data_IF_806167052625
#
_entry.id   IF_806167052625
#
_cell.length_a   1.000
_cell.length_b   1.000
_cell.length_c   1.000
_cell.angle_alpha   90.00
_cell.angle_beta   90.00
_cell.angle_gamma   90.00
#
_symmetry.space_group_name_H-M   'P 1'
#
loop_
_entity.id
_entity.type
_entity.pdbx_description
1 polymer ?
#
# COMPACT_ATOMS: atom_id res chain seq x y z
N UNK A 1 -5.41 -29.82 10.01
CA UNK A 1 -6.30 -28.22 9.24
C UNK A 1 -4.98 -27.45 8.80
N UNK A 2 -5.27 -26.93 7.42
CA UNK A 2 -4.28 -26.06 6.47
C UNK A 2 -4.70 -24.92 7.03
N UNK A 3 -4.10 -24.06 7.45
CA UNK A 3 -4.44 -22.38 7.48
C UNK A 3 -4.45 -21.83 6.22
N UNK A 4 -3.70 -22.08 5.12
CA UNK A 4 -3.91 -21.66 3.60
C UNK A 4 -5.16 -21.68 3.15
N UNK A 5 -5.82 -23.15 3.45
CA UNK A 5 -6.72 -23.18 2.54
C UNK A 5 -7.89 -23.16 2.74
N UNK A 6 -8.13 -22.90 4.10
CA UNK A 6 -9.35 -22.25 4.88
C UNK A 6 -10.17 -20.73 4.66
N UNK A 7 -11.35 -20.84 5.22
CA UNK A 7 -11.44 -19.18 4.98
C UNK A 7 -11.29 -18.72 5.99
N UNK A 8 -10.92 -17.24 6.27
CA UNK A 8 -10.54 -16.93 7.30
C UNK A 8 -12.07 -16.66 8.45
N UNK A 9 -12.64 -16.67 8.35
CA UNK A 9 -13.92 -16.69 8.97
C UNK A 9 -14.10 -18.18 9.70
N UNK A 10 -13.87 -19.16 9.20
CA UNK A 10 -14.03 -20.79 9.29
C UNK A 10 -12.61 -20.85 10.44
N UNK A 11 -11.65 -20.78 9.86
CA UNK A 11 -10.47 -20.58 10.93
C UNK A 11 -10.56 -19.54 12.35
N UNK A 12 -11.51 -18.85 12.26
CA UNK A 12 -11.88 -17.62 13.89
C UNK A 12 -12.40 -18.87 14.42
N UNK A 13 -13.75 -18.98 13.51
CA UNK A 13 -14.95 -20.00 14.47
C UNK A 13 -14.49 -20.98 15.35
N UNK A 14 -13.69 -21.87 14.34
CA UNK A 14 -12.79 -22.94 14.98
C UNK A 14 -11.80 -22.63 15.91
N UNK A 15 -11.18 -21.80 15.86
CA UNK A 15 -10.16 -21.69 17.12
C UNK A 15 -10.63 -21.04 18.43
N UNK A 16 -11.92 -20.26 18.11
CA UNK A 16 -13.11 -19.71 19.52
C UNK A 16 -13.81 -21.20 20.06
N UNK A 17 -14.18 -21.92 19.00
CA UNK A 17 -14.78 -22.91 19.90
C UNK A 17 -13.87 -23.83 20.73
N UNK A 18 -12.88 -24.33 20.14
CA UNK A 18 -11.66 -24.79 21.02
C UNK A 18 -10.88 -24.19 22.16
N UNK A 19 -10.79 -22.62 21.99
CA UNK A 19 -10.66 -21.99 23.23
C UNK A 19 -11.38 -21.71 24.24
N UNK A 20 -13.18 -22.11 23.93
CA UNK A 20 -14.10 -21.90 25.05
C UNK A 20 -13.93 -23.46 25.17
N UNK A 21 -13.57 -24.74 24.47
CA UNK A 21 -13.26 -26.35 25.33
C UNK A 21 -12.21 -25.79 26.25
N UNK A 22 -11.56 -24.54 26.59
CA UNK A 22 -10.37 -24.70 27.52
C UNK A 22 -8.98 -24.98 26.56
N UNK A 23 -8.86 -25.60 25.85
CA UNK A 23 -8.02 -25.62 24.90
C UNK A 23 -6.75 -24.51 24.64
N UNK A 24 -5.47 -24.62 24.91
CA UNK A 24 -4.35 -23.35 24.89
C UNK A 24 -4.48 -23.01 23.57
N UNK A 25 -4.44 -21.92 22.66
CA UNK A 25 -3.69 -20.94 21.27
C UNK A 25 -2.61 -22.18 21.16
N UNK A 26 -1.67 -22.34 21.53
CA UNK A 26 -0.69 -23.30 21.59
C UNK A 26 -0.95 -24.73 21.06
N UNK A 27 -1.67 -25.39 21.76
CA UNK A 27 -2.02 -26.56 21.69
C UNK A 27 -2.74 -26.51 19.94
N UNK A 28 -3.71 -25.83 19.52
CA UNK A 28 -4.28 -25.61 18.34
C UNK A 28 -3.37 -25.08 17.17
N UNK A 29 -2.37 -24.48 17.70
CA UNK A 29 -1.16 -23.93 16.37
C UNK A 29 -0.62 -25.51 16.16
N UNK A 30 0.12 -25.88 17.18
CA UNK A 30 1.04 -26.76 17.06
C UNK A 30 0.46 -28.62 16.78
N UNK A 31 -0.57 -28.94 17.35
CA UNK A 31 -1.32 -29.93 16.55
C UNK A 31 -2.45 -29.55 15.92
N UNK A 32 -3.46 -29.22 15.48
CA UNK A 32 -4.32 -28.93 14.87
C UNK A 32 -3.82 -27.76 13.41
N UNK A 33 -3.04 -27.14 13.75
CA UNK A 33 -2.65 -26.64 12.48
C UNK A 33 -1.59 -27.11 12.02
N UNK A 34 -0.60 -27.73 12.44
CA UNK A 34 1.20 -27.97 12.27
C UNK A 34 1.65 -26.71 12.13
N UNK A 35 1.66 -25.63 12.93
CA UNK A 35 2.43 -24.38 12.87
C UNK A 35 3.11 -23.85 14.24
N UNK A 36 3.96 -23.60 14.37
CA UNK A 36 4.99 -22.94 15.50
C UNK A 36 4.17 -22.09 16.63
N UNK A 37 3.86 -21.86 17.75
CA UNK A 37 2.94 -21.05 18.54
C UNK A 37 3.30 -19.84 17.93
N UNK A 38 2.07 -19.15 17.78
CA UNK A 38 2.10 -17.60 17.97
C UNK A 38 1.87 -17.26 16.26
N UNK A 39 2.15 -18.31 15.37
CA UNK A 39 2.04 -17.91 13.91
C UNK A 39 0.51 -17.45 13.76
N UNK A 40 -0.14 -18.03 14.12
CA UNK A 40 -1.71 -17.88 13.42
C UNK A 40 -2.39 -16.63 14.79
N UNK A 41 -1.54 -16.56 16.25
CA UNK A 41 -2.51 -15.21 16.51
C UNK A 41 -1.76 -14.18 15.93
N UNK A 42 -0.14 -13.92 15.28
CA UNK A 42 0.43 -13.47 14.61
C UNK A 42 -0.55 -12.74 13.16
N UNK A 43 -0.86 -13.96 12.92
CA UNK A 43 -1.61 -13.71 11.26
C UNK A 43 -2.82 -13.04 11.46
N UNK A 44 -3.90 -13.47 12.62
CA UNK A 44 -4.94 -13.00 12.67
C UNK A 44 -5.20 -11.38 13.96
N UNK A 45 -3.78 -10.85 14.04
CA UNK A 45 -3.74 -9.53 14.60
C UNK A 45 -3.28 -8.77 13.27
N UNK A 46 -2.56 -8.95 12.09
CA UNK A 46 -2.40 -8.29 11.06
C UNK A 46 -3.81 -8.47 10.28
N UNK A 47 -4.70 -9.00 10.21
CA UNK A 47 -5.87 -9.03 9.91
C UNK A 47 -7.40 -8.25 10.42
N UNK A 48 -6.42 -7.44 11.91
CA UNK A 48 -7.18 -6.68 12.30
C UNK A 48 -8.59 -7.70 13.55
N UNK A 49 -7.80 -8.84 14.16
CA UNK A 49 -8.60 -9.55 15.26
C UNK A 49 -7.31 -9.57 16.48
N UNK A 50 -8.09 -9.40 17.70
CA UNK A 50 -7.22 -9.76 18.80
C UNK A 50 -7.85 -10.46 20.16
N UNK A 51 -7.20 -11.46 20.24
CA UNK A 51 -7.87 -11.71 21.62
C UNK A 51 -8.43 -10.95 23.03
N UNK A 52 -9.44 -11.03 22.82
CA UNK A 52 -10.43 -10.58 24.10
C UNK A 52 -11.38 -11.46 25.19
N UNK A 53 -11.21 -11.61 26.19
CA UNK A 53 -12.08 -12.64 26.94
C UNK A 53 -11.86 -13.72 26.59
N UNK A 54 -10.78 -14.58 25.91
CA UNK A 54 -10.30 -16.25 25.64
C UNK A 54 -11.07 -16.19 24.20
N UNK A 55 -11.46 -14.99 23.85
CA UNK A 55 -11.81 -15.47 22.04
C UNK A 55 -11.38 -14.09 21.19
N UNK A 56 -11.02 -14.57 20.19
CA UNK A 56 -10.73 -13.41 18.71
C UNK A 56 -12.02 -12.83 18.52
N UNK A 57 -12.35 -11.41 18.41
CA UNK A 57 -12.74 -10.79 17.89
C UNK A 57 -11.82 -9.60 17.02
N UNK A 58 -13.29 -8.94 16.02
CA UNK A 58 -12.71 -8.01 15.07
C UNK A 58 -12.43 -6.77 15.80
N UNK A 59 -11.57 -5.84 16.04
CA UNK A 59 -11.42 -4.47 16.33
C UNK A 59 -10.94 -3.88 15.46
N UNK A 60 -11.91 -2.73 14.29
CA UNK A 60 -12.10 -2.10 13.73
C UNK A 60 -10.71 -0.78 14.23
N UNK A 61 -10.40 -0.32 15.65
CA UNK A 61 -9.69 0.69 15.86
C UNK A 61 -8.05 0.08 15.46
N UNK A 62 -7.68 -1.65 15.63
CA UNK A 62 -6.62 -1.83 15.02
C UNK A 62 -6.18 -1.21 13.82
N UNK A 63 -5.45 -0.44 13.84
CA UNK A 63 -4.56 0.16 12.32
C UNK A 63 -4.34 -1.29 11.67
N UNK A 64 -4.66 -1.87 10.78
CA UNK A 64 -3.63 -2.14 10.10
C UNK A 64 -2.50 -2.07 9.66
N UNK A 65 -1.23 -2.43 10.36
CA UNK A 65 -0.83 -2.08 9.98
C UNK A 65 0.39 -2.53 8.57
N UNK A 66 -0.48 -3.66 7.94
CA UNK A 66 -0.22 -3.59 6.71
C UNK A 66 -1.11 -2.76 5.33
N UNK A 67 -2.23 -2.10 5.96
CA UNK A 67 -3.01 -2.02 5.09
C UNK A 67 -2.31 -0.23 4.46
N UNK A 68 -1.60 0.26 5.31
CA UNK A 68 -0.81 1.52 4.85
C UNK A 68 -0.07 1.31 3.52
N UNK A 69 0.89 0.24 3.50
CA UNK A 69 1.66 -0.31 2.35
C UNK A 69 1.47 -0.95 0.72
N UNK A 70 -0.04 -1.68 0.79
CA UNK A 70 -0.42 -1.69 -0.06
C UNK A 70 -1.47 -2.26 -0.90
N UNK A 71 -1.81 -0.41 -0.80
CA UNK A 71 -3.43 0.33 -1.67
C UNK A 71 -1.99 0.57 -2.65
N UNK A 72 -1.67 -0.24 -3.70
CA UNK A 72 -1.09 -0.16 -4.78
C UNK A 72 -2.52 -0.83 -5.81
N UNK A 73 -2.72 0.12 -6.62
CA UNK A 73 -3.82 -0.50 -7.86
C UNK A 73 -4.54 -1.71 -7.75
N UNK A 74 -5.71 -1.76 -7.12
CA UNK A 74 -6.83 -2.83 -7.81
C UNK A 74 -7.46 -1.99 -8.26
N UNK A 75 -7.66 -1.50 -9.40
CA UNK A 75 -8.57 -0.67 -10.25
C UNK A 75 -9.78 -1.51 -10.26
N UNK A 76 -10.78 -2.37 -9.93
CA UNK A 76 -11.66 -2.95 -10.28
C UNK A 76 -12.33 -2.67 -11.75
N UNK A 77 -11.81 -3.00 -12.98
CA UNK A 77 -12.36 -3.02 -13.98
C UNK A 77 -13.42 -3.83 -14.23
N UNK A 78 -15.01 -3.30 -13.48
CA UNK A 78 -16.07 -4.12 -13.52
C UNK A 78 -17.08 -2.64 -14.00
N UNK A 79 -17.31 -3.55 -15.81
CA UNK A 79 -18.27 -3.01 -16.10
C UNK A 79 -19.00 -1.98 -16.91
N UNK A 80 -18.48 -2.52 -18.27
CA UNK A 80 -19.34 -2.14 -19.70
C UNK A 80 -21.00 -1.47 -18.74
N UNK A 81 -21.44 -0.79 -19.51
CA UNK A 81 -22.95 -0.57 -20.05
C UNK A 81 -23.41 0.39 -21.24
N UNK A 82 -23.54 -0.15 -22.13
CA UNK A 82 -24.22 0.87 -23.22
C UNK A 82 -25.18 0.98 -23.43
N UNK A 83 -25.09 2.66 -23.36
CA UNK A 83 -26.75 3.05 -23.56
C UNK A 83 -26.13 4.51 -24.96
N UNK A 84 -26.49 4.27 -26.48
CA UNK A 84 -27.56 4.47 -27.18
C UNK A 84 -27.24 5.76 -28.29
N UNK A 85 -26.97 5.30 -29.25
CA UNK A 85 -27.02 6.26 -30.26
C UNK A 85 -28.52 6.44 -30.24
N UNK A 86 -28.60 7.79 -30.17
CA UNK A 86 -29.70 8.86 -30.69
C UNK A 86 -29.22 9.48 -31.41
N UNK A 87 -29.78 9.39 -32.97
CA UNK A 87 -29.36 10.97 -34.10
C UNK A 87 -30.67 11.98 -33.76
N UNK A 88 -30.39 13.35 -33.71
CA UNK A 88 -31.52 14.33 -33.91
C UNK A 88 -31.09 15.26 -34.95
N UNK A 89 -31.06 14.67 -36.16
CA UNK A 89 -31.40 15.83 -37.33
C UNK A 89 -30.96 17.50 -37.05
N UNK A 90 -30.33 17.69 -38.25
CA UNK A 90 -30.36 19.08 -38.44
C UNK A 90 -32.04 19.84 -38.51
N UNK A 91 -32.21 20.96 -37.55
CA UNK A 91 -33.29 21.50 -38.37
C UNK A 91 -32.62 22.88 -37.84
N UNK A 92 -32.81 23.87 -38.58
CA UNK A 92 -32.88 25.23 -38.97
C UNK A 92 -33.13 26.36 -37.83
N UNK A 93 -32.24 26.58 -37.50
CA UNK A 93 -32.56 28.36 -36.49
C UNK A 93 -31.50 28.70 -36.46
N UNK A 94 -31.11 30.18 -36.66
CA UNK A 94 -30.31 30.96 -36.77
C UNK A 94 -29.89 31.75 -35.42
N UNK A 95 -28.58 32.16 -34.83
CA UNK A 95 -27.69 32.68 -33.93
C UNK A 95 -27.60 31.68 -32.36
N UNK A 96 -26.67 30.83 -32.77
CA UNK A 96 -25.89 30.19 -31.48
C UNK A 96 -24.69 31.04 -31.29
N UNK A 97 -24.69 31.73 -30.50
CA UNK A 97 -23.26 32.80 -30.41
C UNK A 97 -22.11 31.82 -30.31
N UNK A 98 -20.69 32.21 -31.11
CA UNK A 98 -19.67 31.60 -31.43
C UNK A 98 -19.15 31.42 -29.85
N UNK A 99 -18.77 29.87 -29.48
CA UNK A 99 -18.20 29.37 -28.60
C UNK A 99 -16.99 30.31 -27.85
N UNK A 100 -17.25 31.37 -27.50
CA UNK A 100 -16.05 32.74 -26.98
C UNK A 100 -15.05 31.17 -26.02
N UNK A 101 -14.07 31.72 -26.33
CA UNK A 101 -12.94 30.49 -25.46
C UNK A 101 -13.45 31.26 -23.75
N UNK A 102 -13.77 30.50 -23.34
CA UNK A 102 -13.52 31.43 -22.01
C UNK A 102 -12.34 31.63 -21.21
N UNK A 103 -12.24 33.30 -20.75
CA UNK A 103 -10.44 33.39 -20.43
C UNK A 103 -9.78 32.95 -19.96
N UNK A 104 -10.38 31.96 -19.06
CA UNK A 104 -9.25 30.72 -18.13
C UNK A 104 -9.06 29.50 -18.84
N UNK A 105 -9.66 29.95 -19.99
CA UNK A 105 -9.01 28.51 -20.74
C UNK A 105 -7.88 29.24 -21.81
N UNK A 106 -7.77 30.47 -22.26
CA UNK A 106 -7.08 31.45 -23.05
C UNK A 106 -5.73 31.66 -22.22
N UNK A 107 -5.61 31.67 -20.58
CA UNK A 107 -4.92 32.04 -19.58
C UNK A 107 -4.27 30.62 -19.44
N UNK A 108 -4.36 29.49 -19.27
CA UNK A 108 -4.71 28.37 -19.16
C UNK A 108 -3.69 27.67 -20.18
N UNK A 109 -3.75 28.30 -21.86
CA UNK A 109 -3.03 27.83 -23.19
C UNK A 109 -2.00 28.91 -23.35
N UNK A 110 -2.17 30.27 -22.65
CA UNK A 110 -0.81 31.10 -22.45
C UNK A 110 0.38 30.52 -21.97
N UNK A 111 -0.06 30.08 -20.46
CA UNK A 111 0.86 29.32 -19.70
C UNK A 111 1.23 27.96 -20.20
N UNK A 112 0.74 27.40 -20.70
CA UNK A 112 1.29 26.08 -21.45
C UNK A 112 2.12 26.44 -22.51
N UNK A 113 1.96 27.67 -23.05
CA UNK A 113 2.69 28.32 -24.60
C UNK A 113 4.37 28.78 -24.15
N UNK A 114 3.91 29.60 -23.31
CA UNK A 114 5.03 30.31 -22.61
C UNK A 114 5.65 29.34 -20.98
N UNK A 115 5.53 27.71 -21.20
CA UNK A 115 5.84 27.29 -20.26
C UNK A 115 8.00 26.52 -20.86
N UNK A 116 8.78 27.31 -19.95
CA UNK A 116 10.27 27.47 -20.27
C UNK A 116 10.39 25.38 -19.81
N UNK A 117 11.23 25.13 -21.27
CA UNK A 117 11.44 23.53 -20.70
C UNK A 117 12.48 23.72 -19.81
N UNK A 118 13.34 24.57 -20.15
CA UNK A 118 14.54 24.38 -19.27
C UNK A 118 14.42 24.76 -17.63
N UNK A 119 13.19 25.75 -17.22
CA UNK A 119 12.92 25.75 -16.14
C UNK A 119 12.48 24.38 -15.26
N UNK A 120 11.20 23.88 -16.22
CA UNK A 120 10.99 22.76 -16.09
C UNK A 120 11.96 21.76 -15.33
N UNK A 121 12.84 21.59 -16.42
CA UNK A 121 14.58 20.81 -16.50
C UNK A 121 15.13 20.89 -15.30
N UNK A 122 15.43 22.29 -15.15
CA UNK A 122 16.05 22.51 -13.47
C UNK A 122 14.91 22.05 -12.26
N UNK A 123 14.03 22.29 -12.23
CA UNK A 123 12.91 22.10 -11.35
C UNK A 123 12.87 20.60 -10.68
N UNK A 124 13.02 19.88 -11.93
CA UNK A 124 12.77 18.28 -11.83
C UNK A 124 14.37 18.24 -11.72
N UNK A 125 15.70 18.47 -12.20
CA UNK A 125 16.84 18.15 -11.45
C UNK A 125 16.75 18.88 -10.25
N UNK A 126 16.67 20.06 -9.06
CA UNK A 126 16.40 20.20 -7.79
C UNK A 126 16.14 19.21 -7.08
N UNK A 127 14.65 18.85 -7.38
CA UNK A 127 13.39 17.92 -6.65
C UNK A 127 13.74 16.52 -7.04
N UNK A 128 14.74 16.14 -8.29
CA UNK A 128 14.64 14.54 -8.27
C UNK A 128 16.45 14.11 -8.42
N UNK A 129 17.04 15.04 -8.25
CA UNK A 129 18.61 14.44 -8.12
C UNK A 129 18.86 14.73 -6.38
N UNK A 130 19.58 13.31 -6.27
CA UNK A 130 20.30 13.22 -5.42
C UNK A 130 20.14 14.01 -3.90
N UNK A 131 19.64 14.41 -3.70
CA UNK A 131 19.70 15.40 -2.52
C UNK A 131 18.10 15.29 -2.10
N UNK A 132 16.95 15.18 -2.13
CA UNK A 132 15.88 14.73 -1.96
C UNK A 132 15.20 13.58 -1.56
N UNK A 133 16.20 12.11 -2.55
CA UNK A 133 15.82 10.99 -2.68
C UNK A 133 17.14 10.37 -1.82
N UNK A 134 18.25 11.15 -1.17
CA UNK A 134 19.14 10.18 -0.39
C UNK A 134 18.79 10.27 0.92
N UNK A 135 18.42 8.35 1.10
CA UNK A 135 18.23 8.50 2.42
C UNK A 135 19.50 7.88 2.70
N UNK A 136 20.10 9.12 3.47
CA UNK A 136 21.74 8.49 4.09
C UNK A 136 22.04 8.59 5.27
N UNK A 137 22.21 7.19 5.63
CA UNK A 137 22.23 7.01 6.95
C UNK A 137 23.25 7.68 7.63
N UNK A 138 23.70 8.77 9.03
CA UNK A 138 24.26 9.27 9.34
C UNK A 138 24.81 8.25 10.80
N UNK A 139 25.33 7.62 10.49
CA UNK A 139 25.94 6.38 12.30
C UNK A 139 26.97 7.79 13.16
N UNK A 140 26.68 8.22 14.02
CA UNK A 140 27.34 8.72 14.75
C UNK A 140 27.19 7.98 15.81
N UNK A 141 28.28 7.09 16.13
CA UNK A 141 28.83 6.64 16.66
C UNK A 141 29.60 6.84 18.15
N UNK A 142 29.03 6.98 19.09
CA UNK A 142 29.83 7.64 20.50
C UNK A 142 30.05 6.11 21.42
N UNK A 143 28.94 5.05 21.23
CA UNK A 143 29.07 3.99 22.16
C UNK A 143 29.62 3.21 21.32
N UNK A 144 30.19 2.14 22.44
CA UNK A 144 31.47 0.79 21.97
C UNK A 144 30.59 -0.30 22.14
N UNK A 145 29.32 -0.49 21.54
CA UNK A 145 28.15 -1.30 21.68
C UNK A 145 27.32 -1.56 19.94
N UNK A 146 28.34 -2.53 19.66
CA UNK A 146 28.00 -3.38 18.60
C UNK A 146 26.36 -3.41 18.16
N UNK A 147 25.58 -2.92 17.04
CA UNK A 147 24.31 -2.85 16.83
C UNK A 147 24.64 -3.49 15.62
N UNK A 148 23.19 -4.16 14.48
CA UNK A 148 23.40 -4.88 14.05
C UNK A 148 21.97 -3.51 12.76
N UNK A 149 22.53 -3.62 11.27
CA UNK A 149 21.57 -3.51 10.63
C UNK A 149 21.37 -4.29 9.27
N UNK A 150 19.68 -4.88 9.07
CA UNK A 150 20.01 -5.62 7.78
C UNK A 150 19.79 -4.99 6.44
N UNK A 151 20.78 -5.11 5.90
CA UNK A 151 20.48 -4.68 4.19
C UNK A 151 20.88 -5.91 3.30
N UNK A 152 20.40 -5.36 2.19
CA UNK A 152 20.20 -6.05 1.09
C UNK A 152 21.40 -7.09 0.81
N UNK A 153 21.78 -8.29 0.45
CA UNK A 153 22.88 -9.08 0.39
C UNK A 153 24.01 -8.16 -0.88
N UNK A 154 23.15 -8.10 -1.99
CA UNK A 154 23.79 -7.50 -3.11
C UNK A 154 24.75 -6.07 -2.63
N UNK A 155 23.97 -5.08 -1.54
CA UNK A 155 24.33 -3.75 -1.38
C UNK A 155 25.76 -4.11 -0.27
N UNK A 156 25.12 -5.44 0.51
CA UNK A 156 26.24 -6.10 1.55
C UNK A 156 27.68 -6.05 0.66
N UNK A 157 27.65 -6.63 -0.28
CA UNK A 157 28.72 -7.28 -1.51
C UNK A 157 29.88 -5.84 -1.71
N UNK A 158 28.94 -4.82 -2.04
CA UNK A 158 29.32 -3.64 -2.36
C UNK A 158 30.18 -2.90 -1.34
N UNK A 159 29.43 -2.74 -0.54
CA UNK A 159 29.94 -1.95 0.88
C UNK A 159 31.32 -2.94 1.29
N UNK A 160 31.50 -3.93 1.38
CA UNK A 160 32.08 -4.81 1.79
C UNK A 160 34.12 -4.92 0.82
N UNK A 161 33.41 -4.71 -0.72
CA UNK A 161 34.69 -4.54 -1.26
C UNK A 161 34.80 -3.08 -1.14
N UNK A 162 34.40 -2.39 -0.76
CA UNK A 162 35.06 -0.76 -0.73
C UNK A 162 35.60 -0.57 0.78
N UNK A 163 35.45 -1.32 1.89
CA UNK A 163 35.68 -1.52 3.07
C UNK A 163 37.34 -2.80 2.74
N UNK A 164 37.22 -3.23 2.02
CA UNK A 164 38.39 -4.08 1.70
C UNK A 164 39.74 -3.34 1.05
N UNK A 165 39.66 -2.05 0.32
CA UNK A 165 40.63 -1.30 -0.26
C UNK A 165 41.85 -0.69 0.86
#
# INVERSE_FOLDING_TARGET
MNYESMLLTEVIEYINIELSKGRTMKDIEEIDFNVSKGVITKRLNRKGYRKINNNFVFDEKIKNTTRKTTTILHMKKDNTTQETTELLQSNSSNNKPKKTFSTDKLDKLERLLNLDINILENMVNEYTTKNTTHCSIKVIDKTTKVTSIRINQELYGKVKKICER
#
